data_IF_114154351764
#
_entry.id   IF_114154351764
#
_cell.length_a   1.000
_cell.length_b   1.000
_cell.length_c   1.000
_cell.angle_alpha   90.00
_cell.angle_beta   90.00
_cell.angle_gamma   90.00
#
_symmetry.space_group_name_H-M   'P 1'
#
loop_
_entity.id
_entity.type
_entity.pdbx_description
1 polymer ?
#
# COMPACT_ATOMS: atom_id res chain seq x y z
N UNK A 1 17.83 8.86 5.92
CA UNK A 1 18.96 8.95 5.34
C UNK A 1 19.78 10.02 5.45
N UNK A 2 19.54 11.40 5.40
CA UNK A 2 20.33 12.30 5.83
C UNK A 2 21.22 12.05 7.46
N UNK A 3 20.59 11.58 8.03
CA UNK A 3 20.74 11.19 9.70
C UNK A 3 22.10 10.28 9.51
N UNK A 4 21.62 9.34 8.91
CA UNK A 4 22.58 8.06 8.59
C UNK A 4 23.96 8.32 7.74
N UNK A 5 23.59 9.43 7.37
CA UNK A 5 25.34 10.45 6.43
C UNK A 5 26.08 11.09 7.52
N UNK A 6 25.43 12.20 7.51
CA UNK A 6 26.05 13.16 8.94
C UNK A 6 26.19 12.86 10.42
N UNK A 7 25.68 11.35 10.99
CA UNK A 7 26.33 10.71 12.27
C UNK A 7 26.80 9.17 12.24
N UNK A 8 26.59 8.72 10.97
CA UNK A 8 27.39 7.69 11.02
C UNK A 8 27.40 6.41 11.60
N UNK A 9 25.85 6.33 12.06
CA UNK A 9 25.30 4.88 12.95
C UNK A 9 25.78 3.71 12.74
N UNK A 10 26.30 2.60 13.07
CA UNK A 10 26.96 1.50 13.18
C UNK A 10 25.51 0.41 12.77
N UNK A 11 24.99 -0.32 12.24
CA UNK A 11 24.25 -1.25 12.07
C UNK A 11 22.78 -1.66 11.25
N UNK A 12 22.30 -2.25 11.23
CA UNK A 12 21.08 -2.53 10.26
C UNK A 12 19.66 -1.33 10.88
N UNK A 13 19.30 -0.71 9.59
CA UNK A 13 17.78 0.35 10.19
C UNK A 13 16.63 0.02 9.21
N UNK A 14 15.55 -0.89 9.97
CA UNK A 14 14.32 -0.90 9.21
C UNK A 14 13.88 0.56 9.05
N UNK A 15 13.70 1.17 7.96
CA UNK A 15 13.45 2.49 7.95
C UNK A 15 11.30 2.26 7.71
N UNK A 16 11.07 1.68 8.64
CA UNK A 16 9.47 1.29 8.28
C UNK A 16 8.69 1.90 9.22
N UNK A 17 7.08 2.05 9.21
CA UNK A 17 6.21 2.34 10.40
C UNK A 17 6.53 0.85 10.94
N UNK A 18 5.55 1.13 12.21
CA UNK A 18 5.46 0.23 13.12
C UNK A 18 4.59 -0.64 12.68
N UNK A 19 4.43 -2.08 12.96
CA UNK A 19 3.31 -3.45 12.65
C UNK A 19 2.33 -2.47 13.16
N UNK A 20 1.09 -2.34 12.58
CA UNK A 20 -0.05 -2.51 13.36
C UNK A 20 -0.22 -0.83 13.49
N UNK A 21 0.62 0.20 12.51
CA UNK A 21 0.45 2.00 12.60
C UNK A 21 -0.56 1.83 11.88
N UNK A 22 -1.23 1.60 10.81
CA UNK A 22 -1.73 1.70 9.61
C UNK A 22 -2.49 0.85 9.25
N UNK A 23 -3.73 0.48 9.16
CA UNK A 23 -4.29 -0.12 8.39
C UNK A 23 -4.66 -0.10 6.96
N UNK A 24 -5.28 -1.17 5.99
CA UNK A 24 -5.54 -0.96 4.64
C UNK A 24 -6.55 -0.39 4.35
N UNK A 25 -7.19 -0.32 5.56
CA UNK A 25 -8.75 0.94 5.31
C UNK A 25 -8.33 2.25 5.85
N UNK A 26 -7.35 2.12 6.42
CA UNK A 26 -7.22 3.74 6.55
C UNK A 26 -6.14 4.50 5.52
N UNK A 27 -5.15 3.46 5.12
CA UNK A 27 -4.31 4.06 3.78
C UNK A 27 -5.77 4.55 3.17
N UNK A 28 -6.49 3.48 2.59
CA UNK A 28 -7.41 3.90 1.33
C UNK A 28 -8.28 5.00 1.74
N UNK A 29 -8.86 5.35 3.20
CA UNK A 29 -9.88 6.60 3.33
C UNK A 29 -8.54 7.47 3.28
N UNK A 30 -7.87 7.59 3.52
CA UNK A 30 -6.29 9.06 3.43
C UNK A 30 -6.45 9.18 1.86
N UNK A 31 -6.11 8.09 1.22
CA UNK A 31 -6.20 8.13 -0.58
C UNK A 31 -7.46 8.88 -0.78
N UNK A 32 -8.33 8.24 -0.21
CA UNK A 32 -9.57 8.99 -0.94
C UNK A 32 -10.13 10.85 -0.39
N UNK A 33 -9.30 10.87 0.76
CA UNK A 33 -9.36 11.95 1.29
C UNK A 33 -8.95 13.32 0.80
N UNK A 34 -7.91 12.88 0.46
CA UNK A 34 -6.22 13.80 0.29
C UNK A 34 -6.96 14.09 -1.60
N UNK A 35 -6.92 12.79 -1.93
CA UNK A 35 -6.84 13.09 -3.92
C UNK A 35 -8.47 13.86 -4.04
N UNK A 36 -9.67 13.83 -2.92
CA UNK A 36 -10.82 14.59 -3.15
C UNK A 36 -11.94 13.45 -3.75
N UNK A 37 -10.97 12.17 -4.01
CA UNK A 37 -12.20 11.07 -4.96
C UNK A 37 -13.51 10.85 -4.40
N UNK A 38 -14.41 9.98 -5.13
CA UNK A 38 -15.60 9.43 -4.69
C UNK A 38 -15.66 8.27 -4.45
N UNK A 39 -14.64 7.43 -4.75
CA UNK A 39 -14.08 5.89 -4.86
C UNK A 39 -15.31 5.69 -3.78
N UNK A 40 -15.26 4.34 -3.78
CA UNK A 40 -16.37 3.37 -3.21
C UNK A 40 -15.27 2.16 -3.28
N UNK A 41 -15.06 1.68 -1.61
CA UNK A 41 -14.41 0.17 -1.62
C UNK A 41 -15.02 -0.62 -1.82
N UNK A 42 -14.88 -1.92 -2.17
CA UNK A 42 -15.56 -2.99 -1.97
C UNK A 42 -14.15 -3.80 -1.57
N UNK A 43 -14.34 -4.86 -0.38
CA UNK A 43 -13.78 -5.90 0.57
C UNK A 43 -13.99 -7.15 -0.10
N UNK A 44 -12.62 -7.75 -0.52
CA UNK A 44 -12.62 -8.97 -0.59
C UNK A 44 -11.88 -9.73 -0.03
N UNK A 45 -12.69 -10.86 0.36
CA UNK A 45 -11.56 -11.64 1.56
C UNK A 45 -10.23 -12.40 0.61
N UNK A 46 -9.58 -13.38 1.98
CA UNK A 46 -8.37 -14.23 0.54
C UNK A 46 -8.63 -14.98 -0.20
N UNK A 47 -9.38 -15.92 0.30
CA UNK A 47 -10.11 -16.75 -0.76
C UNK A 47 -10.10 -16.77 -2.08
N UNK A 48 -10.83 -15.13 -2.19
CA UNK A 48 -11.60 -14.72 -3.45
C UNK A 48 -10.59 -14.12 -3.93
N UNK A 49 -9.11 -13.57 -3.48
CA UNK A 49 -8.07 -13.45 -3.70
C UNK A 49 -7.13 -14.18 -4.54
N UNK A 50 -7.18 -15.04 -3.95
CA UNK A 50 -6.25 -16.71 -4.51
C UNK A 50 -7.33 -17.37 -5.34
N UNK A 51 -8.28 -17.03 -5.52
CA UNK A 51 -9.37 -17.62 -6.21
C UNK A 51 -8.93 -17.08 -8.41
N UNK A 52 -8.65 -15.80 -7.89
CA UNK A 52 -8.41 -15.06 -9.52
C UNK A 52 -7.50 -14.71 -9.43
N UNK A 53 -6.28 -15.03 -8.88
CA UNK A 53 -4.60 -15.19 -9.18
C UNK A 53 -4.34 -13.59 -9.07
N UNK A 54 -5.12 -12.73 -8.18
CA UNK A 54 -4.87 -11.20 -7.80
C UNK A 54 -3.23 -11.34 -7.57
N UNK A 55 -2.40 -11.94 -6.57
CA UNK A 55 -1.32 -11.75 -6.51
C UNK A 55 -0.34 -11.80 -7.23
N UNK A 56 -0.77 -13.02 -8.16
CA UNK A 56 0.54 -13.52 -9.01
C UNK A 56 0.81 -12.65 -10.07
N UNK A 57 -0.67 -12.09 -10.37
CA UNK A 57 -0.45 -11.17 -11.58
C UNK A 57 0.07 -9.64 -11.11
N UNK A 58 0.17 -9.11 -10.20
CA UNK A 58 0.63 -8.12 -9.51
C UNK A 58 -0.60 -6.89 -9.19
N UNK A 59 -1.83 -7.66 -9.67
CA UNK A 59 -3.38 -6.76 -9.75
C UNK A 59 -3.53 -6.18 -8.42
N UNK A 60 -2.65 -6.60 -7.00
CA UNK A 60 -2.93 -6.21 -5.91
C UNK A 60 -1.91 -6.13 -5.76
N UNK A 61 -0.90 -5.20 -5.61
CA UNK A 61 0.72 -5.24 -5.40
C UNK A 61 1.33 -5.07 -3.86
N UNK A 62 0.32 -4.14 -3.44
CA UNK A 62 0.35 -3.99 -1.50
C UNK A 62 -0.50 -5.00 -0.18
N UNK A 63 -1.13 -5.78 -0.92
CA UNK A 63 -1.62 -6.75 -0.17
C UNK A 63 -0.94 -8.03 -0.24
N UNK A 64 -0.58 -8.55 0.86
CA UNK A 64 0.39 -9.72 1.23
C UNK A 64 -0.55 -10.57 2.57
N UNK A 65 -0.51 -12.21 2.22
CA UNK A 65 -1.37 -12.94 2.93
C UNK A 65 -1.65 -12.83 4.57
N UNK A 66 -2.05 -13.15 5.19
CA UNK A 66 -1.91 -13.02 6.65
C UNK A 66 -1.42 -14.41 7.27
N UNK A 67 -1.18 -15.95 6.20
CA UNK A 67 -0.94 -16.69 6.67
C UNK A 67 0.23 -17.45 5.52
N UNK A 68 1.02 -18.01 5.53
CA UNK A 68 2.03 -18.69 4.94
C UNK A 68 3.72 -17.95 4.30
N UNK A 69 4.20 -18.22 3.32
CA UNK A 69 5.83 -17.78 3.35
C UNK A 69 5.93 -15.99 3.70
N UNK A 70 5.04 -15.54 3.39
CA UNK A 70 5.34 -13.59 3.73
C UNK A 70 4.14 -13.25 4.74
N UNK A 71 3.59 -14.05 5.45
CA UNK A 71 3.03 -13.27 6.86
C UNK A 71 3.62 -12.59 7.78
N UNK A 72 4.93 -12.72 7.31
CA UNK A 72 6.01 -12.49 8.63
C UNK A 72 6.65 -10.78 7.90
N UNK A 73 6.67 -10.47 6.53
CA UNK A 73 6.90 -9.46 5.36
C UNK A 73 6.45 -7.79 5.83
N UNK A 74 5.14 -8.13 6.76
CA UNK A 74 4.21 -6.71 7.26
C UNK A 74 4.66 -6.58 8.99
N UNK A 75 5.31 -7.40 9.24
CA UNK A 75 5.79 -7.23 10.91
C UNK A 75 7.06 -7.03 11.13
N UNK A 76 7.84 -6.29 10.18
CA UNK A 76 9.74 -5.97 10.30
C UNK A 76 9.44 -4.24 11.29
N UNK A 77 9.98 -5.12 12.20
CA UNK A 77 10.33 -4.20 13.59
C UNK A 77 11.07 -3.04 12.92
N UNK A 78 11.09 -2.10 13.35
CA UNK A 78 11.80 -0.23 13.36
C UNK A 78 11.95 0.15 14.57
N UNK A 79 12.25 -0.79 15.38
CA UNK A 79 12.57 -0.03 16.81
C UNK A 79 13.73 -0.01 16.68
N UNK A 80 14.74 -0.64 16.28
CA UNK A 80 16.22 -0.20 16.16
C UNK A 80 16.30 1.56 15.66
N UNK A 81 15.96 1.32 14.14
CA UNK A 81 15.57 3.12 13.75
C UNK A 81 14.99 4.16 14.70
N UNK A 82 14.05 3.38 15.28
CA UNK A 82 13.56 4.99 16.19
C UNK A 82 13.88 5.08 17.31
N UNK A 83 14.75 4.36 18.27
CA UNK A 83 15.69 4.39 18.91
C UNK A 83 16.71 5.35 18.28
N UNK A 84 17.08 5.09 17.64
CA UNK A 84 18.26 6.07 16.74
C UNK A 84 17.66 7.49 16.47
N UNK A 85 16.42 7.62 16.53
CA UNK A 85 15.95 9.21 16.44
C UNK A 85 14.89 9.14 15.22
N UNK A 86 14.72 7.81 14.12
CA UNK A 86 13.77 7.64 13.56
C UNK A 86 12.57 8.43 13.60
N UNK A 87 12.03 9.48 12.87
CA UNK A 87 10.44 10.07 13.12
C UNK A 87 9.34 9.31 11.94
N UNK A 88 7.81 9.34 12.30
CA UNK A 88 7.38 9.00 11.51
C UNK A 88 6.40 9.96 10.65
N UNK A 89 6.17 10.51 10.03
CA UNK A 89 5.21 11.84 9.55
C UNK A 89 3.83 11.07 9.04
N UNK A 90 2.77 12.00 9.20
CA UNK A 90 1.52 11.40 9.57
C UNK A 90 1.36 10.69 7.71
N UNK A 91 0.22 9.91 7.77
CA UNK A 91 -0.18 8.92 6.78
C UNK A 91 -0.73 9.86 5.24
N UNK A 92 -1.75 11.23 5.91
CA UNK A 92 -2.08 12.22 4.83
C UNK A 92 -1.03 12.89 4.17
N UNK A 93 0.14 13.82 4.90
CA UNK A 93 1.48 14.16 4.22
C UNK A 93 2.18 13.12 3.35
N UNK A 94 2.19 11.73 3.60
CA UNK A 94 2.92 10.44 2.83
C UNK A 94 1.99 10.69 1.37
N UNK A 95 1.11 10.90 1.69
CA UNK A 95 -0.24 10.34 0.14
C UNK A 95 -0.23 11.29 -0.38
N UNK A 96 0.12 12.68 0.46
CA UNK A 96 -0.45 13.81 -0.59
C UNK A 96 0.96 14.33 -0.95
N UNK A 97 2.02 14.24 -0.60
CA UNK A 97 3.49 14.23 -1.74
C UNK A 97 3.35 13.13 -2.69
N UNK A 98 2.95 12.01 -2.27
CA UNK A 98 2.85 10.77 -3.13
C UNK A 98 1.82 11.25 -4.43
N UNK A 99 0.92 11.92 -4.04
CA UNK A 99 -0.05 12.20 -5.44
C UNK A 99 0.65 13.58 -5.72
N UNK A 100 1.26 14.62 -5.28
CA UNK A 100 1.60 15.63 -6.04
C UNK A 100 2.89 15.23 -6.67
N UNK A 101 3.59 13.99 -6.12
CA UNK A 101 4.96 13.33 -7.32
C UNK A 101 4.41 12.71 -8.31
N UNK A 102 3.57 12.05 -8.13
CA UNK A 102 2.44 11.47 -9.35
C UNK A 102 1.56 12.20 -11.18
N UNK A 103 1.03 13.66 -9.76
CA UNK A 103 0.69 14.50 -11.16
C UNK A 103 2.03 15.19 -11.66
N UNK A 104 2.88 15.50 -10.93
CA UNK A 104 4.24 16.07 -11.86
C UNK A 104 4.58 15.04 -12.90
N UNK A 105 4.43 13.67 -13.04
CA UNK A 105 5.06 12.88 -13.94
C UNK A 105 4.34 13.40 -15.76
N UNK A 106 5.38 13.42 -16.25
CA UNK A 106 4.21 12.94 -17.82
C UNK A 106 3.03 12.44 -18.24
N UNK A 107 2.64 12.41 -18.97
CA UNK A 107 0.98 11.91 -18.65
C UNK A 107 0.85 10.46 -19.20
N UNK A 108 1.81 9.80 -20.15
CA UNK A 108 2.32 9.07 -20.48
C UNK A 108 2.39 8.19 -19.70
N UNK A 109 3.03 8.66 -18.11
CA UNK A 109 3.62 7.50 -17.39
C UNK A 109 2.18 7.49 -16.34
N UNK A 110 1.69 8.34 -16.29
CA UNK A 110 0.43 8.43 -15.60
C UNK A 110 -0.54 7.33 -16.26
N UNK A 111 -0.88 7.57 -17.09
CA UNK A 111 -2.02 6.65 -17.83
C UNK A 111 -1.75 5.17 -17.86
N UNK A 112 -0.44 5.08 -17.95
CA UNK A 112 0.27 3.06 -18.14
C UNK A 112 0.71 3.12 -16.65
N UNK A 113 -0.41 2.36 -16.05
CA UNK A 113 0.71 2.19 -14.70
C UNK A 113 1.28 0.55 -15.01
N UNK A 114 2.22 0.14 -13.98
CA UNK A 114 2.95 -0.73 -14.67
C UNK A 114 2.28 -2.13 -13.81
N UNK A 115 1.65 -1.82 -12.50
CA UNK A 115 1.05 -2.64 -11.20
C UNK A 115 -0.55 -2.22 -11.52
N UNK A 116 -1.54 -2.94 -10.35
CA UNK A 116 -2.54 -2.66 -10.64
C UNK A 116 -3.51 -3.19 -11.64
N UNK A 117 -5.45 -3.40 -11.22
CA UNK A 117 -6.10 -3.89 -12.38
C UNK A 117 -6.36 -2.75 -13.18
N UNK A 118 -7.07 -3.43 -14.15
CA UNK A 118 -7.68 -2.40 -15.75
C UNK A 118 -9.13 -2.25 -15.03
N UNK A 119 -9.24 -1.03 -15.55
CA UNK A 119 -10.82 -0.80 -15.17
C UNK A 119 -11.67 -2.02 -15.86
N UNK A 120 -11.48 -3.10 -16.86
CA UNK A 120 -12.14 -3.64 -17.08
C UNK A 120 -12.02 -5.27 -16.70
N UNK A 121 -10.86 -5.48 -15.73
CA UNK A 121 -10.63 -6.36 -14.90
C UNK A 121 -11.11 -6.32 -13.57
N UNK A 122 -11.34 -4.79 -13.15
CA UNK A 122 -12.27 -4.77 -11.81
C UNK A 122 -13.45 -4.71 -11.76
N UNK A 123 -13.95 -4.16 -13.08
CA UNK A 123 -15.48 -4.35 -13.27
C UNK A 123 -16.32 -5.55 -13.30
N UNK A 124 -14.87 -6.45 -14.00
CA UNK A 124 -15.23 -8.29 -14.42
C UNK A 124 -15.03 -8.73 -12.64
N UNK A 125 -14.15 -8.41 -11.77
CA UNK A 125 -14.28 -8.77 -10.22
C UNK A 125 -15.15 -7.99 -9.47
N UNK A 126 -15.51 -6.84 -9.35
CA UNK A 126 -16.90 -6.72 -9.02
C UNK A 126 -17.99 -7.34 -9.23
N UNK A 127 -18.52 -7.75 -10.39
CA UNK A 127 -19.46 -8.83 -10.46
C UNK A 127 -19.03 -9.87 -9.52
N UNK A 128 -18.07 -10.30 -9.77
CA UNK A 128 -18.09 -11.70 -9.21
C UNK A 128 -18.00 -11.69 -7.76
N UNK A 129 -17.43 -10.57 -6.98
CA UNK A 129 -17.66 -10.28 -5.15
C UNK A 129 -19.15 -10.19 -5.24
N UNK A 130 -20.03 -9.29 -5.91
CA UNK A 130 -21.38 -8.85 -5.48
C UNK A 130 -22.17 -10.49 -5.19
N UNK A 131 -22.07 -11.39 -6.81
CA UNK A 131 -22.84 -12.52 -6.85
C UNK A 131 -22.47 -13.21 -5.53
N UNK A 132 -21.26 -13.13 -5.27
CA UNK A 132 -21.05 -14.35 -3.60
C UNK A 132 -22.12 -13.53 -2.62
N UNK A 133 -22.07 -12.24 -2.45
CA UNK A 133 -22.43 -12.02 -1.18
C UNK A 133 -23.93 -11.87 -1.24
N UNK A 134 -25.06 -12.44 -2.35
CA UNK A 134 -26.51 -12.22 -2.22
C UNK A 134 -26.39 -13.79 -1.71
#
# INVERSE_FOLDING_TARGET
>A
VRRCAEERPSGRFNACTPPGAHTMGELLDTGKQVSGSNATFVWADAAFIQKNGLMEKGEIPIWLPPTGPLAGALLVSSAHAVQQGLRFRGLDATVRDTLDWHNKRPAEQRQKLAVGLTPEREAELLKQVTATKG
#
